data_IF_274385688547
#
_entry.id   IF_274385688547
#
_cell.length_a   1.000
_cell.length_b   1.000
_cell.length_c   1.000
_cell.angle_alpha   90.00
_cell.angle_beta   90.00
_cell.angle_gamma   90.00
#
_symmetry.space_group_name_H-M   'P 1'
#
loop_
_entity.id
_entity.type
_entity.pdbx_description
1 polymer ?
#
# COMPACT_ATOMS: atom_id res chain seq x y z
N UNK A 1 2.55 3.48 3.75
CA UNK A 1 4.42 3.34 4.34
C UNK A 1 5.13 4.50 3.44
N UNK A 2 4.28 5.90 4.24
CA UNK A 2 5.33 7.09 4.40
C UNK A 2 5.78 6.95 5.40
N UNK A 3 5.61 5.83 6.37
CA UNK A 3 6.39 5.60 7.38
C UNK A 3 7.66 5.26 7.10
N UNK A 4 9.05 5.48 7.89
CA UNK A 4 10.12 4.70 7.67
C UNK A 4 9.93 3.67 6.81
N UNK A 5 10.42 3.75 5.34
CA UNK A 5 10.76 2.66 4.10
C UNK A 5 11.96 1.66 4.94
N UNK A 6 12.92 2.29 5.69
CA UNK A 6 14.59 1.93 5.93
C UNK A 6 13.66 1.11 7.06
N UNK A 7 13.26 1.55 8.11
CA UNK A 7 12.53 0.67 9.35
C UNK A 7 12.31 -0.22 8.84
N UNK A 8 10.65 -0.50 8.02
CA UNK A 8 9.83 -1.50 7.20
C UNK A 8 10.51 -2.66 6.93
N UNK A 9 11.66 -2.34 6.22
CA UNK A 9 12.83 -3.10 5.34
C UNK A 9 13.63 -3.71 6.42
N UNK A 10 13.93 -3.25 7.18
CA UNK A 10 14.86 -3.60 8.33
C UNK A 10 13.52 -5.13 9.13
N UNK A 11 12.53 -4.67 9.48
CA UNK A 11 11.64 -5.39 10.27
C UNK A 11 11.76 -6.73 9.21
N UNK A 12 11.27 -6.67 7.97
CA UNK A 12 11.08 -8.09 6.78
C UNK A 12 12.60 -8.55 7.10
N UNK A 13 13.35 -7.86 6.87
CA UNK A 13 14.81 -9.01 7.09
C UNK A 13 14.84 -9.48 8.56
N UNK A 14 14.85 -9.25 9.27
CA UNK A 14 14.82 -9.33 11.10
C UNK A 14 13.66 -10.50 10.99
N UNK A 15 12.44 -10.47 10.58
CA UNK A 15 11.01 -11.13 10.11
C UNK A 15 11.97 -12.65 9.52
N UNK A 16 12.84 -12.54 8.54
CA UNK A 16 12.68 -13.40 7.95
C UNK A 16 14.26 -14.36 7.99
N UNK A 17 15.04 -13.71 9.34
CA UNK A 17 16.31 -14.16 9.65
C UNK A 17 17.41 -13.86 8.63
N UNK A 18 17.12 -12.92 8.02
CA UNK A 18 18.20 -12.93 6.84
C UNK A 18 19.60 -12.09 7.51
N UNK A 19 20.62 -12.52 7.45
CA UNK A 19 22.10 -11.86 7.95
C UNK A 19 22.56 -10.79 6.05
N UNK A 20 22.02 -9.78 6.37
CA UNK A 20 22.25 -8.83 4.82
C UNK A 20 22.97 -7.61 5.36
N UNK A 21 24.01 -7.38 5.06
CA UNK A 21 24.68 -5.89 4.73
C UNK A 21 23.85 -4.81 4.76
N UNK A 22 23.98 -3.92 5.32
CA UNK A 22 23.20 -2.44 4.99
C UNK A 22 23.24 -2.20 4.04
N UNK A 23 24.23 -2.00 2.63
CA UNK A 23 24.56 -2.10 1.87
C UNK A 23 22.85 -2.59 0.66
N UNK A 24 22.94 -3.68 0.87
CA UNK A 24 21.50 -4.38 0.77
C UNK A 24 20.24 -4.19 0.89
N UNK A 25 20.16 -3.59 2.34
CA UNK A 25 18.79 -2.53 2.94
C UNK A 25 18.97 -1.53 1.99
N UNK A 26 19.84 -0.59 1.69
CA UNK A 26 19.69 0.67 1.55
C UNK A 26 19.26 0.57 -0.10
N UNK A 27 19.79 -0.63 -0.84
CA UNK A 27 19.59 -0.97 -1.94
C UNK A 27 17.97 -0.95 -2.22
N UNK A 28 17.52 -2.30 -1.47
CA UNK A 28 15.61 -2.39 -1.42
C UNK A 28 15.01 -1.02 -1.09
N UNK A 29 15.60 -0.66 0.38
CA UNK A 29 14.86 1.22 0.34
C UNK A 29 14.65 1.88 -1.29
N UNK A 30 15.75 1.92 -1.84
CA UNK A 30 15.88 2.63 -3.33
C UNK A 30 14.63 2.21 -4.24
N UNK A 31 15.21 0.80 -4.93
CA UNK A 31 14.43 0.01 -5.71
C UNK A 31 12.85 -0.16 -5.07
N UNK A 32 12.46 -0.23 -3.96
CA UNK A 32 11.13 -0.42 -3.63
C UNK A 32 10.86 1.10 -3.34
N UNK A 33 11.03 2.43 -3.81
CA UNK A 33 10.52 3.18 -3.70
C UNK A 33 9.32 3.35 -5.05
N UNK A 34 8.45 4.36 -5.06
CA UNK A 34 7.26 4.63 -6.16
C UNK A 34 8.15 4.92 -7.37
N UNK A 35 9.17 5.81 -7.41
CA UNK A 35 9.43 6.48 -8.71
C UNK A 35 10.81 5.61 -9.33
N UNK A 36 11.49 4.66 -8.78
CA UNK A 36 12.25 3.74 -9.08
C UNK A 36 11.32 2.47 -9.79
N UNK A 37 10.58 2.24 -8.97
CA UNK A 37 9.10 1.40 -9.72
C UNK A 37 8.51 1.62 -10.89
N UNK A 38 8.18 2.93 -10.86
CA UNK A 38 7.40 3.65 -11.54
C UNK A 38 8.15 3.83 -13.32
N UNK A 39 9.50 3.91 -12.77
CA UNK A 39 9.89 3.76 -13.97
C UNK A 39 10.77 2.95 -15.00
N UNK A 40 10.06 1.53 -14.45
CA UNK A 40 10.41 -0.28 -14.45
C UNK A 40 9.18 -0.74 -14.49
N UNK A 41 7.93 0.08 -14.54
CA UNK A 41 6.19 -0.52 -14.75
C UNK A 41 5.93 -1.49 -15.64
N UNK A 42 6.75 -1.32 -16.72
CA UNK A 42 6.72 -2.61 -18.00
C UNK A 42 7.52 -3.55 -17.33
N UNK A 43 8.03 -4.42 -16.46
CA UNK A 43 8.54 -4.94 -15.57
C UNK A 43 7.60 -5.97 -14.99
N UNK A 44 6.47 -5.34 -14.72
CA UNK A 44 5.34 -6.16 -13.59
C UNK A 44 4.12 -6.08 -14.11
N UNK A 45 3.98 -5.34 -15.06
CA UNK A 45 2.81 -5.08 -15.36
C UNK A 45 2.69 -5.39 -17.22
N UNK A 46 2.79 -6.69 -17.09
CA UNK A 46 2.47 -7.52 -18.58
C UNK A 46 1.79 -7.35 -19.38
N UNK A 47 0.79 -7.31 -18.44
CA UNK A 47 -0.66 -6.96 -19.12
C UNK A 47 -0.98 -5.60 -19.84
N UNK A 48 -0.79 -4.69 -19.71
CA UNK A 48 -0.09 -3.15 -20.13
C UNK A 48 0.80 -3.37 -21.04
N UNK A 49 1.58 -4.15 -20.72
CA UNK A 49 2.76 -4.59 -22.44
C UNK A 49 1.72 -5.26 -23.45
N UNK A 50 0.88 -6.30 -23.00
CA UNK A 50 0.07 -6.62 -24.04
C UNK A 50 -0.98 -6.14 -24.80
N UNK A 51 -1.58 -4.88 -23.60
CA UNK A 51 -2.65 -3.90 -24.51
C UNK A 51 -1.98 -2.90 -25.09
N UNK A 52 -0.67 -2.57 -24.84
CA UNK A 52 0.21 -1.31 -25.69
C UNK A 52 -0.10 -1.80 -27.39
N UNK A 53 0.80 -3.39 -26.88
CA UNK A 53 1.18 -4.06 -28.47
C UNK A 53 0.10 -4.11 -29.41
N UNK A 54 -1.51 -3.49 -28.80
CA UNK A 54 -2.89 -3.94 -29.08
C UNK A 54 -3.31 -2.70 -29.39
N UNK A 55 -2.14 -1.23 -29.87
CA UNK A 55 -2.80 -0.20 -29.44
C UNK A 55 -3.50 0.72 -28.54
N UNK A 56 -4.10 0.05 -27.50
CA UNK A 56 -4.54 0.52 -25.94
C UNK A 56 -3.14 0.83 -25.71
N UNK A 57 -3.75 2.07 -24.93
CA UNK A 57 -2.97 2.83 -24.18
C UNK A 57 -3.71 2.52 -22.71
N UNK A 58 -3.82 1.58 -21.70
CA UNK A 58 -4.13 1.63 -20.45
C UNK A 58 -3.36 2.74 -19.49
N UNK A 59 -4.26 3.41 -18.57
CA UNK A 59 -3.77 4.16 -17.74
C UNK A 59 -3.00 3.48 -16.56
N UNK A 60 -1.82 3.86 -16.32
CA UNK A 60 -0.77 3.23 -15.53
C UNK A 60 -1.22 2.52 -14.33
N UNK A 61 -0.43 1.42 -14.26
CA UNK A 61 -0.68 0.66 -13.43
C UNK A 61 -0.34 1.47 -11.72
N UNK A 62 1.22 2.22 -11.92
CA UNK A 62 1.24 3.09 -10.90
C UNK A 62 1.03 4.33 -10.78
N UNK A 63 -0.42 4.32 -10.31
CA UNK A 63 -1.01 5.92 -10.55
C UNK A 63 -0.65 7.14 -9.99
N UNK A 64 -0.67 7.26 -8.45
CA UNK A 64 0.16 7.90 -7.49
C UNK A 64 1.08 8.16 -6.78
N UNK A 65 1.06 6.84 -5.75
CA UNK A 65 1.52 6.24 -5.08
C UNK A 65 1.61 7.47 -4.08
N UNK A 66 0.61 8.18 -3.76
CA UNK A 66 0.29 8.50 -2.31
C UNK A 66 -1.02 8.32 -1.89
N UNK A 67 -0.30 8.29 -0.13
CA UNK A 67 -1.15 8.18 0.48
C UNK A 67 -2.59 9.35 0.82
N UNK A 68 -3.65 9.35 1.13
CA UNK A 68 -4.47 10.16 1.42
C UNK A 68 -5.67 10.43 -0.11
N UNK A 69 -5.05 10.23 -1.17
CA UNK A 69 -5.95 10.77 -2.41
C UNK A 69 -6.92 10.08 -3.07
N UNK A 70 -6.82 9.16 -1.58
CA UNK A 70 -8.32 8.41 -1.84
C UNK A 70 -9.99 9.49 -1.12
N UNK A 71 -9.43 10.27 -0.54
CA UNK A 71 -9.90 11.30 -0.36
C UNK A 71 -10.67 12.20 -1.16
N UNK A 72 -10.30 12.76 -2.25
CA UNK A 72 -10.44 13.43 -3.36
C UNK A 72 -11.41 12.95 -4.39
N UNK A 73 -11.84 11.52 -4.43
CA UNK A 73 -11.94 10.88 -5.06
C UNK A 73 -13.89 10.56 -4.78
N UNK A 74 -13.90 10.76 -3.36
CA UNK A 74 -15.32 10.68 -2.58
C UNK A 74 -16.05 11.93 -2.19
N UNK A 75 -17.17 11.81 -2.80
CA UNK A 75 -18.30 12.70 -2.12
C UNK A 75 -18.41 12.61 -0.42
N UNK A 76 -18.61 13.65 -0.44
CA UNK A 76 -19.31 13.85 1.58
C UNK A 76 -20.32 13.01 1.51
N UNK A 77 -21.25 12.37 1.13
CA UNK A 77 -21.86 11.22 1.51
C UNK A 77 -21.45 9.86 1.57
N UNK A 78 -20.40 9.90 0.03
CA UNK A 78 -19.64 8.31 0.50
C UNK A 78 -18.64 7.95 1.86
N UNK A 79 -18.31 9.32 2.14
CA UNK A 79 -17.22 9.88 2.88
C UNK A 79 -17.99 9.22 4.60
N UNK A 80 -18.96 9.92 4.81
CA UNK A 80 -20.10 9.57 5.55
C UNK A 80 -20.42 8.05 6.26
N UNK A 81 -20.97 7.91 4.94
CA UNK A 81 -21.34 6.11 5.04
C UNK A 81 -20.44 5.19 4.95
N UNK A 82 -19.12 5.55 4.46
CA UNK A 82 -17.98 4.57 4.97
C UNK A 82 -17.35 4.53 6.79
N UNK A 83 -17.74 5.93 6.72
CA UNK A 83 -17.66 5.91 8.47
C UNK A 83 -18.17 5.38 9.04
N UNK A 84 -19.29 6.07 9.19
CA UNK A 84 -20.86 5.18 9.67
C UNK A 84 -20.36 3.64 9.81
N UNK A 85 -20.30 2.96 8.58
CA UNK A 85 -19.83 1.69 8.83
C UNK A 85 -18.66 1.03 9.43
N UNK A 86 -17.62 1.93 9.25
CA UNK A 86 -16.39 1.57 10.32
C UNK A 86 -16.66 1.58 11.33
N UNK A 87 -17.61 2.64 11.68
CA UNK A 87 -17.51 2.69 13.31
C UNK A 87 -18.24 1.83 14.04
N UNK A 88 -19.32 1.40 13.27
CA UNK A 88 -20.13 0.13 13.81
C UNK A 88 -19.45 -1.17 14.15
N UNK A 89 -18.43 -1.64 13.21
CA UNK A 89 -17.79 -2.63 13.58
C UNK A 89 -17.08 -2.87 14.97
N UNK A 90 -16.63 -1.47 15.44
CA UNK A 90 -16.05 -1.06 16.29
C UNK A 90 -16.47 -0.79 17.98
N UNK A 91 -17.68 -0.56 17.70
CA UNK A 91 -18.42 -0.48 18.52
C UNK A 91 -18.78 -2.00 19.58
N UNK A 92 -19.13 -2.95 18.33
CA UNK A 92 -19.37 -4.75 18.72
C UNK A 92 -18.04 -5.34 19.85
N UNK A 93 -16.98 -4.58 18.60
CA UNK A 93 -15.71 -5.31 19.08
C UNK A 93 -15.09 -5.20 20.69
N UNK A 94 -15.45 -3.61 20.88
CA UNK A 94 -15.35 -3.15 22.68
C UNK A 94 -16.17 -3.97 23.30
N UNK A 95 -17.46 -4.19 23.55
CA UNK A 95 -18.57 -4.63 24.06
C UNK A 95 -18.60 -6.17 23.94
N UNK A 96 -18.22 -7.22 23.18
CA UNK A 96 -17.94 -8.15 23.18
C UNK A 96 -16.30 -8.24 24.58
N UNK A 97 -15.29 -7.82 24.39
CA UNK A 97 -14.15 -7.87 25.42
C UNK A 97 -14.76 -7.48 26.85
N UNK A 98 -15.52 -6.34 27.07
CA UNK A 98 -15.83 -5.82 28.26
C UNK A 98 -16.73 -7.35 28.64
N UNK A 99 -17.54 -7.97 28.45
CA UNK A 99 -18.62 -9.44 28.25
C UNK A 99 -17.32 -10.46 28.81
N UNK A 100 -16.49 -10.70 28.23
CA UNK A 100 -15.21 -11.55 28.35
C UNK A 100 -14.58 -11.49 29.66
N UNK A 101 -14.39 -10.18 30.39
CA UNK A 101 -13.73 -9.74 31.41
C UNK A 101 -14.23 -9.98 32.61
N UNK A 102 -15.45 -10.47 33.01
CA UNK A 102 -16.08 -10.14 34.11
C UNK A 102 -16.06 -12.07 34.36
#
# INVERSE_FOLDING_TARGET
MKTDRKASIQRIVAFLGWERDERWVDRAVIESSFDAMKQRESVFDHATALLLERGVSPQSFLRSGQSGQGADALSAAQTSDIRDRSSTGRRLAIRGLSAFLQ
#
